data_IF_441911711013
#
_entry.id   IF_441911711013
#
_cell.length_a   1.000
_cell.length_b   1.000
_cell.length_c   1.000
_cell.angle_alpha   90.00
_cell.angle_beta   90.00
_cell.angle_gamma   90.00
#
_symmetry.space_group_name_H-M   'P 1'
#
loop_
_entity.id
_entity.type
_entity.pdbx_description
1 polymer ?
#
# COMPACT_ATOMS: atom_id res chain seq x y z
N UNK A 1 -30.25 -26.12 20.93
CA UNK A 1 -29.57 -26.63 22.44
C UNK A 1 -29.62 -27.89 21.60
N UNK A 2 -28.57 -28.98 21.11
CA UNK A 2 -27.13 -28.88 22.09
C UNK A 2 -26.36 -29.11 21.11
N UNK A 3 -24.94 -28.49 21.31
CA UNK A 3 -23.82 -28.71 21.71
C UNK A 3 -23.00 -30.23 21.41
N UNK A 4 -21.83 -30.46 20.53
CA UNK A 4 -20.75 -31.05 20.92
C UNK A 4 -19.47 -30.25 20.39
N UNK A 5 -18.74 -30.01 21.68
CA UNK A 5 -17.20 -29.74 21.27
C UNK A 5 -16.45 -30.85 21.46
N UNK A 6 -15.18 -30.91 20.60
CA UNK A 6 -14.11 -31.69 20.38
C UNK A 6 -12.64 -30.86 20.35
N UNK A 7 -11.63 -30.68 21.01
CA UNK A 7 -10.68 -29.85 21.16
C UNK A 7 -9.73 -30.73 21.11
N UNK A 8 -8.85 -30.52 20.64
CA UNK A 8 -6.79 -31.04 20.08
C UNK A 8 -6.37 -30.74 19.14
N UNK A 9 -5.01 -29.69 19.02
CA UNK A 9 -4.13 -29.57 19.81
C UNK A 9 -2.89 -30.60 18.92
N UNK A 10 -1.87 -30.19 18.93
CA UNK A 10 -0.70 -30.55 18.42
C UNK A 10 -0.13 -29.74 16.91
N UNK A 11 0.46 -28.67 17.01
CA UNK A 11 2.39 -28.23 16.61
C UNK A 11 3.09 -29.84 16.33
N UNK A 12 3.56 -29.59 14.83
CA UNK A 12 4.85 -30.62 14.63
C UNK A 12 5.65 -30.06 13.01
N UNK A 13 6.50 -29.03 13.77
CA UNK A 13 7.86 -28.94 12.28
C UNK A 13 8.20 -30.36 12.23
N UNK A 14 8.26 -30.60 11.01
CA UNK A 14 9.00 -32.22 11.02
C UNK A 14 9.99 -31.60 9.09
N UNK A 15 10.85 -30.67 9.43
CA UNK A 15 11.96 -31.37 8.57
C UNK A 15 12.80 -32.34 8.67
N UNK A 16 12.26 -33.44 7.77
CA UNK A 16 13.41 -34.36 7.47
C UNK A 16 13.26 -34.70 5.53
N UNK A 17 14.55 -33.89 5.06
CA UNK A 17 14.40 -34.66 3.50
C UNK A 17 15.61 -36.01 3.86
N UNK A 18 14.78 -36.74 3.29
CA UNK A 18 15.21 -38.40 3.21
C UNK A 18 16.37 -38.29 2.03
N UNK A 19 17.61 -38.67 2.55
CA UNK A 19 18.60 -38.98 2.26
C UNK A 19 18.63 -40.75 2.35
N UNK A 20 18.70 -41.31 1.57
CA UNK A 20 19.13 -42.93 0.67
C UNK A 20 19.33 -42.91 -0.31
N UNK A 21 20.61 -43.46 -0.87
CA UNK A 21 20.62 -44.52 -1.74
C UNK A 21 21.25 -44.04 -3.13
N UNK A 22 22.53 -44.49 -3.45
CA UNK A 22 22.73 -45.70 -3.90
C UNK A 22 24.65 -46.07 -3.95
N UNK A 23 25.28 -46.72 -3.09
CA UNK A 23 26.66 -47.12 -3.54
C UNK A 23 26.89 -48.10 -4.49
N UNK A 24 27.57 -47.73 -5.40
CA UNK A 24 28.52 -48.99 -6.23
C UNK A 24 30.39 -48.64 -6.32
N UNK A 25 30.31 -49.44 -5.11
CA UNK A 25 32.64 -49.48 -5.25
C UNK A 25 32.88 -50.23 -6.98
N UNK A 26 33.69 -49.45 -6.90
CA UNK A 26 34.63 -50.30 -8.10
C UNK A 26 35.82 -49.42 -7.87
N UNK A 27 37.09 -49.92 -7.47
CA UNK A 27 38.55 -49.38 -7.45
C UNK A 27 39.05 -50.05 -8.82
N UNK A 28 39.12 -49.18 -9.40
CA UNK A 28 41.17 -49.62 -10.02
C UNK A 28 41.95 -48.02 -10.52
N UNK A 29 42.76 -48.44 -9.65
CA UNK A 29 43.91 -46.89 -9.92
C UNK A 29 45.01 -47.18 -10.95
N UNK A 30 45.05 -45.45 -11.39
CA UNK A 30 46.22 -45.58 -12.20
C UNK A 30 46.45 -44.20 -12.56
N UNK A 31 47.79 -43.55 -11.99
CA UNK A 31 48.91 -42.86 -12.55
C UNK A 31 48.34 -40.92 -12.39
N UNK A 32 48.98 -40.27 -12.70
CA UNK A 32 49.72 -39.31 -12.58
C UNK A 32 48.79 -37.82 -13.46
N UNK A 33 48.58 -36.57 -12.92
CA UNK A 33 47.98 -35.60 -13.49
C UNK A 33 47.74 -34.48 -12.71
N UNK A 34 48.93 -33.56 -12.52
CA UNK A 34 48.67 -32.91 -11.53
C UNK A 34 47.93 -31.34 -12.42
N UNK A 35 46.85 -31.34 -12.30
CA UNK A 35 45.68 -30.57 -12.63
C UNK A 35 45.87 -29.27 -11.46
N UNK A 36 45.93 -28.15 -11.69
CA UNK A 36 45.85 -26.87 -10.39
C UNK A 36 44.72 -26.85 -11.10
N UNK A 37 44.18 -26.83 -9.24
CA UNK A 37 42.95 -26.50 -8.88
C UNK A 37 43.10 -25.06 -8.54
N UNK A 38 42.94 -23.88 -9.65
CA UNK A 38 42.48 -22.78 -9.48
C UNK A 38 41.29 -22.92 -8.82
N UNK A 39 41.12 -22.80 -7.75
CA UNK A 39 39.89 -22.50 -7.20
C UNK A 39 39.53 -21.28 -7.92
N UNK A 40 38.24 -21.58 -8.56
CA UNK A 40 38.19 -20.57 -9.54
C UNK A 40 36.44 -19.80 -8.46
N UNK A 41 37.16 -18.60 -7.64
CA UNK A 41 36.57 -17.87 -7.01
C UNK A 41 35.34 -17.10 -7.85
N UNK A 42 34.36 -17.57 -8.27
CA UNK A 42 33.46 -16.49 -9.10
C UNK A 42 33.08 -15.70 -7.72
N UNK A 43 33.59 -14.10 -7.46
CA UNK A 43 33.61 -13.25 -7.41
C UNK A 43 31.82 -13.08 -7.13
N UNK A 44 31.09 -13.29 -6.25
CA UNK A 44 29.62 -13.24 -5.81
C UNK A 44 29.09 -11.94 -5.53
N UNK A 45 28.55 -11.70 -7.21
CA UNK A 45 28.47 -10.30 -7.31
C UNK A 45 27.30 -10.00 -6.78
N UNK A 46 27.76 -8.83 -5.32
CA UNK A 46 26.53 -8.77 -4.18
C UNK A 46 25.62 -7.96 -5.14
N UNK A 47 24.42 -8.79 -5.28
CA UNK A 47 23.23 -7.94 -5.41
C UNK A 47 22.70 -7.43 -4.62
N UNK A 48 21.87 -6.30 -5.00
CA UNK A 48 21.65 -5.08 -4.20
C UNK A 48 20.57 -5.65 -3.71
N UNK A 49 20.10 -5.94 -2.26
CA UNK A 49 18.74 -6.18 -1.86
C UNK A 49 18.02 -5.28 -1.87
N UNK A 50 17.51 -5.04 -2.90
CA UNK A 50 16.12 -4.50 -2.97
C UNK A 50 15.09 -4.43 -2.18
N UNK A 51 14.86 -3.43 -1.34
CA UNK A 51 13.51 -3.70 -0.57
C UNK A 51 12.12 -3.22 -1.25
N UNK A 52 10.76 -4.17 -1.47
CA UNK A 52 9.76 -3.97 -1.71
C UNK A 52 9.32 -3.12 -0.84
N UNK A 53 8.96 -1.83 -1.38
CA UNK A 53 8.34 -0.66 -0.87
C UNK A 53 6.96 -1.44 -0.86
N UNK A 54 6.26 -1.38 0.39
CA UNK A 54 4.39 -1.51 -0.16
C UNK A 54 3.76 -0.42 0.34
N UNK A 55 2.62 -0.28 -0.40
CA UNK A 55 1.97 0.70 -0.49
C UNK A 55 1.35 1.26 0.68
N UNK A 56 1.13 2.47 1.20
CA UNK A 56 0.34 3.04 2.15
C UNK A 56 -1.37 2.25 2.21
N UNK A 57 -1.29 1.53 3.53
CA UNK A 57 -2.80 1.54 4.09
C UNK A 57 -3.74 2.94 4.53
N UNK A 58 -5.06 2.60 4.01
CA UNK A 58 -5.86 3.98 4.40
C UNK A 58 -6.14 3.23 5.90
N UNK A 59 -5.96 4.24 6.85
CA UNK A 59 -6.16 3.12 8.30
C UNK A 59 -7.43 4.12 8.73
N UNK A 60 -7.72 5.24 8.53
CA UNK A 60 -8.86 6.28 9.16
C UNK A 60 -9.32 6.83 7.85
N UNK A 61 -10.67 7.39 7.53
CA UNK A 61 -11.43 8.33 7.28
C UNK A 61 -11.17 9.97 7.46
N UNK A 62 -10.58 10.03 8.35
CA UNK A 62 -10.51 10.99 9.27
C UNK A 62 -9.50 12.33 7.95
N UNK A 63 -9.48 13.47 8.08
CA UNK A 63 -8.98 14.13 7.36
C UNK A 63 -7.06 14.17 7.72
N UNK A 64 -6.81 14.16 8.79
CA UNK A 64 -5.66 13.99 9.15
C UNK A 64 -4.61 12.71 8.69
N UNK A 65 -5.44 11.70 8.92
CA UNK A 65 -5.01 10.53 8.35
C UNK A 65 -5.32 10.79 6.66
N UNK A 66 -6.24 11.42 6.21
CA UNK A 66 -5.87 11.22 4.78
C UNK A 66 -4.92 11.82 3.95
N UNK A 67 -4.52 13.06 4.81
CA UNK A 67 -3.14 13.87 4.66
C UNK A 67 -2.03 13.11 4.61
N UNK A 68 -1.93 12.61 5.55
CA UNK A 68 -0.64 11.41 6.08
C UNK A 68 -0.61 10.43 5.32
N UNK A 69 -1.65 9.71 5.10
CA UNK A 69 -1.72 9.03 4.05
C UNK A 69 -1.61 9.45 2.18
N UNK A 70 -1.75 10.73 1.60
CA UNK A 70 -1.57 11.21 0.76
C UNK A 70 -0.16 11.63 0.15
N UNK A 71 0.19 12.25 1.52
CA UNK A 71 2.20 12.45 1.77
C UNK A 71 3.20 10.96 1.34
N UNK A 72 2.57 10.00 2.06
CA UNK A 72 2.95 8.64 1.94
C UNK A 72 2.85 7.89 0.55
N UNK A 73 2.24 8.21 0.30
CA UNK A 73 1.03 7.67 -1.09
C UNK A 73 2.34 8.45 -2.08
N UNK A 74 2.59 9.49 -1.85
CA UNK A 74 3.54 10.22 -3.50
C UNK A 74 4.89 9.95 -2.92
N UNK A 75 5.14 9.51 -1.60
CA UNK A 75 6.59 9.12 -1.62
C UNK A 75 6.94 7.80 -1.96
N UNK A 76 5.60 6.94 -1.58
CA UNK A 76 5.44 5.53 -2.66
C UNK A 76 5.60 5.57 -4.31
N UNK A 77 4.93 6.69 -4.40
CA UNK A 77 4.68 6.59 -6.30
C UNK A 77 6.13 7.44 -6.67
N UNK A 78 6.82 8.10 -6.18
CA UNK A 78 8.28 8.50 -6.50
C UNK A 78 9.25 7.25 -6.86
N UNK A 79 9.00 6.84 -5.25
CA UNK A 79 10.22 5.74 -5.21
C UNK A 79 9.89 4.31 -5.83
N UNK A 80 8.85 4.51 -6.22
CA UNK A 80 8.20 2.99 -7.59
C UNK A 80 8.83 3.22 -8.69
N UNK A 81 8.59 4.91 -9.13
CA UNK A 81 9.06 5.58 -10.40
C UNK A 81 10.86 5.57 -10.28
N UNK A 82 11.01 5.68 -9.76
CA UNK A 82 12.59 5.93 -9.71
C UNK A 82 13.52 4.23 -9.94
N UNK A 83 12.61 3.20 -9.30
CA UNK A 83 12.91 1.93 -9.17
C UNK A 83 12.56 1.05 -10.34
N UNK A 84 11.53 1.54 -10.99
CA UNK A 84 11.34 1.05 -12.35
C UNK A 84 12.33 1.21 -13.94
N UNK A 85 12.79 2.77 -13.54
CA UNK A 85 13.16 3.41 -14.53
C UNK A 85 14.43 2.33 -14.46
N UNK A 86 15.58 2.16 -13.27
CA UNK A 86 16.66 1.00 -13.25
C UNK A 86 16.48 0.33 -13.60
N UNK A 87 15.51 -0.88 -13.62
CA UNK A 87 14.80 -1.99 -14.23
C UNK A 87 14.70 -2.72 -15.32
N UNK A 88 14.37 -1.42 -15.83
CA UNK A 88 13.50 -1.31 -17.22
C UNK A 88 12.17 -2.19 -17.05
N UNK A 89 11.63 -2.33 -16.13
CA UNK A 89 9.99 -2.57 -15.40
C UNK A 89 8.82 -1.47 -15.85
N UNK A 90 7.76 -2.14 -16.24
CA UNK A 90 6.79 -0.92 -16.42
C UNK A 90 6.48 -0.96 -15.24
N UNK A 91 6.09 0.64 -15.11
CA UNK A 91 5.80 1.41 -13.96
C UNK A 91 4.41 1.02 -13.50
N UNK A 92 3.74 1.23 -14.66
CA UNK A 92 2.16 0.89 -14.54
C UNK A 92 1.91 -0.75 -13.91
N UNK A 93 2.08 -1.71 -14.44
CA UNK A 93 2.41 -2.93 -13.38
C UNK A 93 2.53 -3.21 -12.29
N UNK A 94 4.15 -2.27 -11.82
CA UNK A 94 4.11 -2.37 -10.61
C UNK A 94 3.51 -1.66 -9.49
N UNK A 95 3.04 -0.55 -9.11
CA UNK A 95 2.06 0.47 -9.04
C UNK A 95 0.86 -0.44 -8.29
N UNK A 96 0.59 -0.01 -7.07
CA UNK A 96 -0.36 -0.44 -6.61
C UNK A 96 -1.29 0.40 -6.26
N UNK A 97 -2.62 -0.44 -7.32
CA UNK A 97 -3.76 0.43 -7.70
C UNK A 97 -4.24 1.55 -6.02
N UNK A 98 -4.95 2.78 -6.11
CA UNK A 98 -6.03 2.87 -5.16
C UNK A 98 -6.44 2.31 -4.26
N UNK A 99 -7.41 1.34 -4.73
CA UNK A 99 -8.42 0.33 -4.16
C UNK A 99 -7.31 -0.44 -3.47
N UNK A 100 -6.55 -0.91 -3.68
CA UNK A 100 -5.88 -1.93 -2.97
C UNK A 100 -5.31 -1.42 -1.15
N UNK A 101 -5.18 -0.23 -1.46
CA UNK A 101 -4.47 0.48 0.00
C UNK A 101 -5.62 0.79 1.10
N UNK A 102 -7.05 0.09 1.24
CA UNK A 102 -8.09 0.21 1.52
C UNK A 102 -8.02 -1.57 2.07
N UNK A 103 -8.92 -1.35 3.35
CA UNK A 103 -9.12 -2.88 3.58
C UNK A 103 -10.26 -3.05 2.85
N UNK A 104 -10.63 -4.07 2.87
CA UNK A 104 -12.00 -4.67 1.75
C UNK A 104 -13.60 -4.47 2.33
N UNK A 105 -13.38 -4.94 3.39
CA UNK A 105 -14.78 -4.78 4.53
C UNK A 105 -14.49 -3.18 4.43
N UNK A 106 -14.01 -2.27 4.82
CA UNK A 106 -13.93 -0.73 4.80
C UNK A 106 -14.10 -0.41 3.76
N UNK A 107 -14.17 -0.83 2.75
CA UNK A 107 -14.35 -0.31 1.12
C UNK A 107 -15.84 -0.80 1.32
N UNK A 108 -16.04 -1.77 1.37
CA UNK A 108 -17.62 -1.96 0.90
C UNK A 108 -18.46 -1.35 1.84
N UNK A 109 -18.04 -1.37 2.85
CA UNK A 109 -18.92 -0.16 3.95
C UNK A 109 -18.86 1.53 3.37
N UNK A 110 -17.68 1.35 2.93
CA UNK A 110 -17.93 2.94 2.79
C UNK A 110 -18.74 3.13 1.00
N UNK A 111 -18.72 2.23 0.14
CA UNK A 111 -19.60 2.38 -1.16
C UNK A 111 -20.53 2.02 -0.89
N UNK A 112 -21.50 1.01 0.38
CA UNK A 112 -22.62 1.56 0.88
C UNK A 112 -23.46 2.32 1.48
N UNK A 113 -22.59 2.81 2.40
CA UNK A 113 -22.99 3.69 3.43
C UNK A 113 -22.69 5.34 3.08
N UNK A 114 -21.53 5.37 2.71
CA UNK A 114 -21.11 6.93 2.28
C UNK A 114 -21.59 7.21 0.91
N UNK A 115 -20.86 6.58 0.40
CA UNK A 115 -21.39 7.04 -1.78
C UNK A 115 -22.43 6.12 -2.06
N UNK A 116 -23.22 5.08 -1.84
CA UNK A 116 -24.00 4.43 -2.37
C UNK A 116 -24.28 3.84 -3.73
N UNK A 117 -22.52 3.62 -3.78
CA UNK A 117 -22.05 2.72 -5.40
C UNK A 117 -21.08 1.61 -5.19
N UNK A 118 -22.09 0.78 -6.20
CA UNK A 118 -21.37 -1.13 -6.22
C UNK A 118 -19.89 -0.83 -6.17
N UNK A 119 -19.35 -1.92 -5.50
CA UNK A 119 -18.00 -1.80 -4.95
C UNK A 119 -17.31 -2.18 -6.63
N UNK A 120 -17.81 -2.61 -7.43
CA UNK A 120 -17.12 -3.08 -9.13
C UNK A 120 -17.61 -1.45 -9.71
N UNK A 121 -17.47 -0.90 -9.45
CA UNK A 121 -17.47 0.24 -9.99
C UNK A 121 -17.07 1.21 -9.67
N UNK A 122 -16.53 1.20 -8.49
CA UNK A 122 -15.49 2.09 -7.89
C UNK A 122 -14.02 1.99 -8.30
N UNK A 123 -13.54 2.84 -8.91
CA UNK A 123 -11.99 3.36 -9.98
C UNK A 123 -11.18 3.68 -8.74
N UNK A 124 -10.18 3.84 -8.67
CA UNK A 124 -8.52 4.62 -8.45
C UNK A 124 -9.29 6.14 -8.75
N UNK A 125 -9.33 6.83 -9.64
CA UNK A 125 -9.73 8.10 -9.39
C UNK A 125 -11.14 8.36 -8.54
N UNK A 126 -12.13 7.52 -8.67
CA UNK A 126 -12.98 8.01 -7.78
C UNK A 126 -13.10 7.99 -6.29
N UNK A 127 -11.96 7.25 -5.74
CA UNK A 127 -11.42 6.81 -4.39
C UNK A 127 -10.39 8.11 -3.96
N UNK A 128 -9.39 8.56 -5.51
CA UNK A 128 -8.90 10.11 -5.20
C UNK A 128 -9.85 10.78 -4.83
N UNK A 129 -10.51 11.23 -5.79
CA UNK A 129 -11.78 12.46 -6.12
C UNK A 129 -12.66 12.50 -4.34
N UNK A 130 -12.63 11.47 -3.63
CA UNK A 130 -13.34 11.16 -2.39
C UNK A 130 -12.59 11.32 -1.60
N UNK A 131 -11.13 11.35 -1.43
CA UNK A 131 -10.39 11.71 -0.50
C UNK A 131 -9.59 13.43 -0.29
N UNK A 132 -9.97 13.47 -1.89
CA UNK A 132 -9.42 14.77 -2.19
C UNK A 132 -10.91 16.04 -1.76
N UNK A 133 -12.07 15.78 -1.62
CA UNK A 133 -13.53 16.14 -1.15
C UNK A 133 -12.83 16.49 0.17
N UNK A 134 -12.64 15.56 1.59
CA UNK A 134 -12.53 15.49 2.34
C UNK A 134 -11.25 16.34 2.57
N UNK A 135 -9.82 16.17 2.17
CA UNK A 135 -9.19 17.26 2.76
C UNK A 135 -8.93 18.54 1.99
N UNK A 136 -9.79 18.75 1.09
CA UNK A 136 -9.81 20.24 0.30
C UNK A 136 -11.06 21.20 1.30
N UNK A 137 -11.54 20.39 1.36
CA UNK A 137 -13.28 21.30 2.28
C UNK A 137 -13.03 22.18 3.48
N UNK A 138 -12.15 22.27 4.06
CA UNK A 138 -11.82 23.29 4.97
C UNK A 138 -11.47 24.93 4.44
N UNK A 139 -11.03 24.78 3.25
CA UNK A 139 -10.17 26.25 2.96
C UNK A 139 -11.65 26.66 2.51
N UNK A 140 -12.76 26.33 2.12
CA UNK A 140 -13.82 27.43 1.74
C UNK A 140 -14.86 27.67 3.42
N UNK A 141 -14.51 27.31 4.65
CA UNK A 141 -14.87 28.05 5.73
C UNK A 141 -14.13 29.03 6.29
N UNK A 142 -13.81 29.93 5.58
CA UNK A 142 -12.94 31.31 5.93
C UNK A 142 -13.99 32.12 6.71
N UNK A 143 -14.07 32.21 8.16
CA UNK A 143 -14.60 32.88 8.53
C UNK A 143 -14.95 34.14 7.78
N UNK A 144 -16.12 35.05 7.48
CA UNK A 144 -15.87 35.87 7.00
C UNK A 144 -14.87 37.05 8.06
N UNK A 145 -14.42 37.43 6.82
CA UNK A 145 -13.10 38.66 7.46
C UNK A 145 -13.93 40.02 8.82
N UNK A 146 -13.29 39.93 9.67
CA UNK A 146 -14.14 40.44 10.91
C UNK A 146 -14.77 41.73 10.07
N UNK A 147 -14.12 42.46 9.15
CA UNK A 147 -15.11 43.79 8.61
C UNK A 147 -16.25 43.40 7.95
N UNK A 148 -16.73 42.33 7.39
CA UNK A 148 -17.61 41.60 6.78
C UNK A 148 -18.97 41.84 7.72
N UNK A 149 -18.55 40.56 8.91
CA UNK A 149 -19.33 40.59 10.27
C UNK A 149 -19.80 41.96 10.78
N UNK A 150 -18.85 43.13 10.49
CA UNK A 150 -19.53 44.24 11.06
C UNK A 150 -20.48 45.01 9.99
N UNK A 151 -20.32 44.78 8.77
CA UNK A 151 -20.79 45.74 8.05
C UNK A 151 -22.19 44.90 7.99
N UNK A 152 -22.71 43.90 8.16
CA UNK A 152 -23.61 43.68 8.28
C UNK A 152 -24.68 43.53 9.50
N UNK A 153 -24.02 44.07 10.05
CA UNK A 153 -24.71 44.04 11.76
C UNK A 153 -24.54 45.32 12.37
N UNK A 154 -24.08 46.22 11.81
CA UNK A 154 -24.15 47.65 11.80
C UNK A 154 -23.91 48.84 11.33
N UNK A 155 -24.27 48.20 9.53
CA UNK A 155 -24.64 49.79 8.64
C UNK A 155 -26.20 48.93 8.67
N UNK A 156 -26.92 49.63 9.51
CA UNK A 156 -28.81 49.86 8.89
C UNK A 156 -29.09 50.11 7.72
N UNK A 157 -29.29 49.15 7.10
CA UNK A 157 -30.23 49.57 5.33
C UNK A 157 -31.25 50.38 5.93
N UNK A 158 -30.83 51.74 5.45
CA UNK A 158 -31.64 52.51 5.16
C UNK A 158 -33.47 51.94 4.60
N UNK A 159 -34.13 52.01 5.88
CA UNK A 159 -35.45 51.52 5.21
C UNK A 159 -36.01 52.99 4.75
N UNK A 160 -35.99 53.04 3.32
CA UNK A 160 -36.88 54.18 2.28
C UNK A 160 -38.58 53.68 2.89
N UNK A 161 -38.53 54.56 3.95
CA UNK A 161 -40.08 54.95 3.93
C UNK A 161 -40.93 55.80 2.68
N UNK A 162 -40.85 55.27 1.84
CA UNK A 162 -41.47 56.27 1.09
C UNK A 162 -43.05 56.73 1.37
N UNK A 163 -43.12 58.00 1.71
CA UNK A 163 -43.85 58.84 2.28
C UNK A 163 -44.52 59.35 0.87
#
# INVERSE_FOLDING_TARGET
MATTSTKDGGDHETFLFTDERSGDDTAQGGDSGLESTTSRQVARVTHPIFAIVNPPKVSSMAREALVEWLKLRKEYEEYTKDHCIDGKEDVTAVMKSVKSSFDANVLETLCEVCWGVEQSSVTDDFLLEKIHEITDSFQNQELPGVKELFREELCPTPTLTRE
#
